data_IF_963146029928
#
_entry.id   IF_963146029928
#
_cell.length_a   1.000
_cell.length_b   1.000
_cell.length_c   1.000
_cell.angle_alpha   90.00
_cell.angle_beta   90.00
_cell.angle_gamma   90.00
#
_symmetry.space_group_name_H-M   'P 1'
#
loop_
_entity.id
_entity.type
_entity.pdbx_description
1 polymer ?
#
# COMPACT_ATOMS: atom_id res chain seq x y z
N UNK A 1 -24.71 -13.39 2.25
CA UNK A 1 -23.37 -12.88 1.70
C UNK A 1 -23.98 -12.90 0.33
N UNK A 2 -23.93 -11.77 -0.41
CA UNK A 2 -24.53 -12.05 -1.74
C UNK A 2 -23.46 -11.60 -2.66
N UNK A 3 -22.58 -12.76 -3.43
CA UNK A 3 -21.58 -12.31 -4.50
C UNK A 3 -21.71 -11.84 -5.32
N UNK A 4 -21.80 -10.97 -6.63
CA UNK A 4 -21.78 -10.44 -7.85
C UNK A 4 -20.47 -10.02 -8.75
N UNK A 5 -20.23 -10.97 -9.76
CA UNK A 5 -19.31 -10.59 -10.45
C UNK A 5 -19.42 -9.23 -11.22
N UNK A 6 -18.90 -7.80 -10.92
CA UNK A 6 -18.93 -6.48 -11.71
C UNK A 6 -17.72 -6.75 -12.73
N UNK A 7 -17.98 -5.88 -13.69
CA UNK A 7 -16.81 -5.70 -14.72
C UNK A 7 -15.56 -4.66 -14.22
N UNK A 8 -14.51 -5.02 -14.32
CA UNK A 8 -13.65 -4.04 -13.64
C UNK A 8 -13.53 -2.85 -14.40
N UNK A 9 -14.05 -2.61 -15.40
CA UNK A 9 -13.93 -1.22 -16.14
C UNK A 9 -14.78 -0.11 -15.10
N UNK A 10 -16.48 -0.83 -14.81
CA UNK A 10 -17.07 0.09 -14.14
C UNK A 10 -17.06 -0.09 -12.53
N UNK A 11 -15.61 -0.43 -12.23
CA UNK A 11 -15.00 0.23 -10.91
C UNK A 11 -13.70 1.37 -10.96
N UNK A 12 -14.61 2.31 -12.08
CA UNK A 12 -13.50 3.74 -12.35
C UNK A 12 -13.28 4.11 -10.75
N UNK A 13 -12.66 3.31 -9.70
CA UNK A 13 -12.11 4.51 -8.52
C UNK A 13 -11.88 5.48 -8.79
N UNK A 14 -13.19 6.16 -8.88
CA UNK A 14 -13.83 7.92 -8.67
C UNK A 14 -13.15 8.66 -7.42
N UNK A 15 -12.61 7.66 -6.74
CA UNK A 15 -11.93 8.52 -5.52
C UNK A 15 -10.28 8.47 -5.67
N UNK A 16 -9.80 9.32 -6.24
CA UNK A 16 -8.24 9.94 -6.16
C UNK A 16 -8.29 9.86 -4.29
N UNK A 17 -7.41 8.70 -4.32
CA UNK A 17 -6.81 8.69 -2.93
C UNK A 17 -6.15 9.61 -1.58
N UNK A 18 -6.41 10.97 -2.78
CA UNK A 18 -4.98 11.86 -3.00
C UNK A 18 -5.33 13.14 -2.37
N UNK A 19 -5.11 12.91 -1.32
CA UNK A 19 -5.21 13.76 0.21
C UNK A 19 -4.38 12.78 1.20
N UNK A 20 -4.93 11.89 2.12
CA UNK A 20 -4.58 11.65 3.29
C UNK A 20 -3.52 10.28 3.23
N UNK A 21 -3.16 9.45 2.32
CA UNK A 21 -2.48 8.87 2.03
C UNK A 21 -1.08 9.25 0.90
N UNK A 22 -1.03 10.57 0.44
CA UNK A 22 -0.55 11.02 -1.04
C UNK A 22 1.21 11.08 -0.45
N UNK A 23 1.27 11.34 1.10
CA UNK A 23 2.71 11.26 1.66
C UNK A 23 3.48 10.11 1.67
N UNK A 24 1.95 9.04 1.98
CA UNK A 24 2.89 7.40 2.04
C UNK A 24 3.39 7.28 0.70
N UNK A 25 2.78 7.41 -0.19
CA UNK A 25 2.97 7.19 -1.64
C UNK A 25 3.99 7.68 -2.05
N UNK A 26 3.88 9.21 -2.00
CA UNK A 26 5.67 9.95 -1.94
C UNK A 26 6.13 9.48 -1.76
N UNK A 27 6.33 8.95 -0.27
CA UNK A 27 7.71 8.23 0.43
C UNK A 27 7.82 6.90 -0.38
N UNK A 28 7.05 5.96 -0.84
CA UNK A 28 7.00 4.79 -1.13
C UNK A 28 7.44 4.41 -2.15
N UNK A 29 7.25 5.73 -3.40
CA UNK A 29 7.99 6.04 -4.48
C UNK A 29 9.71 6.14 -4.35
N UNK A 30 10.03 6.39 -3.36
CA UNK A 30 11.72 6.62 -2.90
C UNK A 30 12.18 5.56 -2.88
N UNK A 31 11.45 4.49 -2.35
CA UNK A 31 11.86 3.18 -1.69
C UNK A 31 13.02 2.29 -2.51
N UNK A 32 13.89 2.27 -2.63
CA UNK A 32 15.19 1.51 -3.20
C UNK A 32 15.22 0.27 -2.94
N UNK A 33 15.24 -0.65 -3.62
CA UNK A 33 15.28 -2.13 -3.04
C UNK A 33 16.67 -2.78 -2.64
N UNK A 34 16.29 -3.35 -1.84
CA UNK A 34 16.99 -3.89 -0.74
C UNK A 34 17.72 -2.93 0.26
N UNK A 35 16.99 -1.46 0.58
CA UNK A 35 17.39 -0.42 0.84
C UNK A 35 16.53 0.10 2.47
N UNK A 36 15.90 0.88 2.41
CA UNK A 36 15.68 1.17 3.58
C UNK A 36 14.14 1.00 3.79
N UNK A 37 13.60 0.39 5.01
CA UNK A 37 12.00 0.43 4.77
C UNK A 37 11.39 1.45 5.27
N UNK A 38 10.25 1.84 5.23
CA UNK A 38 9.16 3.36 5.73
C UNK A 38 8.81 2.66 7.24
N UNK A 39 8.91 3.29 8.36
CA UNK A 39 8.03 3.01 9.38
C UNK A 39 6.46 4.15 9.14
N UNK A 40 5.56 3.56 9.51
CA UNK A 40 4.38 4.43 9.35
C UNK A 40 3.51 3.72 10.32
N UNK A 41 3.06 4.41 11.17
CA UNK A 41 2.23 4.89 12.32
C UNK A 41 0.82 4.04 11.90
N UNK A 42 -0.11 3.39 12.81
CA UNK A 42 -1.85 3.75 12.17
C UNK A 42 -2.49 3.87 13.59
N UNK A 43 -3.59 3.99 13.36
CA UNK A 43 -4.73 4.25 14.31
C UNK A 43 -5.71 2.81 14.93
N UNK A 44 -5.75 2.27 13.19
CA UNK A 44 -6.36 1.21 13.52
C UNK A 44 -6.54 0.25 12.82
N UNK A 45 -6.98 -0.85 12.75
CA UNK A 45 -7.18 -1.87 11.51
C UNK A 45 -7.21 -1.81 10.23
N UNK A 46 -8.49 -0.48 10.62
CA UNK A 46 -9.07 -0.48 8.63
C UNK A 46 -8.14 0.95 8.26
N UNK A 47 -7.08 1.68 8.95
CA UNK A 47 -6.69 2.57 8.82
C UNK A 47 -5.46 1.87 8.21
N UNK A 48 -4.73 0.48 8.34
CA UNK A 48 -3.66 -0.14 7.99
C UNK A 48 -4.00 -0.98 7.03
N UNK A 49 -5.26 -1.65 6.75
CA UNK A 49 -5.79 -1.69 5.50
C UNK A 49 -6.10 -0.70 3.89
N UNK A 50 -6.67 0.50 4.36
CA UNK A 50 -6.42 1.46 3.81
C UNK A 50 -5.06 1.49 2.96
N UNK A 51 -4.34 1.67 3.97
CA UNK A 51 -2.74 1.99 3.82
C UNK A 51 -1.97 1.16 2.42
N UNK A 52 -2.56 0.01 3.28
CA UNK A 52 -1.89 -1.32 1.91
C UNK A 52 -2.51 -1.45 0.97
N UNK A 53 -4.04 -1.05 1.12
CA UNK A 53 -4.82 -1.03 -0.06
C UNK A 53 -4.00 0.12 -1.60
N UNK A 54 -3.80 1.19 -0.84
CA UNK A 54 -3.12 2.25 -1.76
C UNK A 54 -1.73 1.89 -1.92
N UNK A 55 -0.58 1.41 -0.92
CA UNK A 55 0.52 0.87 -1.62
C UNK A 55 0.37 -0.48 -2.73
N UNK A 56 -0.17 -1.28 -2.38
CA UNK A 56 -0.67 -2.40 -2.87
C UNK A 56 -1.65 -2.00 -4.65
N UNK A 57 -1.88 -0.96 -4.72
CA UNK A 57 -2.78 0.08 -5.46
C UNK A 57 -1.88 0.15 -6.46
N UNK A 58 -0.61 1.11 -6.39
CA UNK A 58 0.65 1.56 -6.64
C UNK A 58 1.57 0.85 -7.31
N UNK A 59 2.20 -0.97 -6.74
CA UNK A 59 2.50 -1.68 -7.40
C UNK A 59 2.10 -2.13 -8.20
N UNK A 60 0.66 -2.55 -8.63
CA UNK A 60 -0.14 -2.97 -9.80
C UNK A 60 0.22 -1.83 -10.84
N UNK A 61 0.27 -0.73 -10.40
CA UNK A 61 0.07 0.49 -11.76
C UNK A 61 1.37 0.92 -11.72
N UNK A 62 2.60 0.93 -11.11
CA UNK A 62 3.80 0.95 -11.05
C UNK A 62 4.90 0.03 -11.62
N UNK A 63 4.44 -1.60 -11.40
CA UNK A 63 5.37 -2.57 -11.52
C UNK A 63 5.85 -2.55 -10.61
N UNK A 64 5.67 -2.53 -9.26
CA UNK A 64 6.98 -2.14 -8.24
C UNK A 64 6.45 -3.41 -7.33
N UNK A 65 7.37 -4.27 -6.56
CA UNK A 65 7.15 -5.03 -5.52
C UNK A 65 7.22 -4.51 -3.81
N UNK A 66 6.61 -3.70 -3.29
CA UNK A 66 6.50 -3.25 -1.92
C UNK A 66 5.67 -4.11 -1.26
N UNK A 67 6.25 -4.33 -0.17
CA UNK A 67 5.87 -5.31 0.57
C UNK A 67 5.29 -4.71 2.26
N UNK A 68 4.85 -5.29 2.76
CA UNK A 68 4.40 -4.61 4.14
C UNK A 68 4.61 -6.07 5.22
N UNK A 69 5.13 -5.56 6.44
CA UNK A 69 5.42 -5.76 7.66
C UNK A 69 4.51 -5.25 9.12
N UNK A 70 3.77 -5.55 9.60
CA UNK A 70 3.35 -5.01 11.11
C UNK A 70 3.94 -5.19 12.17
N UNK A 71 4.05 -3.75 13.10
CA UNK A 71 4.76 -4.36 14.17
C UNK A 71 3.80 -5.21 15.39
N UNK A 72 4.49 -6.61 15.90
CA UNK A 72 3.86 -7.74 16.87
C UNK A 72 3.24 -6.35 17.63
N UNK A 73 3.87 -5.15 18.75
CA UNK A 73 3.42 -4.76 19.99
C UNK A 73 2.52 -3.16 19.52
N UNK A 74 2.86 -2.76 18.39
CA UNK A 74 3.00 -1.08 18.00
C UNK A 74 1.96 -1.24 16.97
N UNK A 75 1.10 0.14 16.83
CA UNK A 75 0.44 0.36 15.49
C UNK A 75 1.32 1.16 14.42
N UNK A 76 2.13 -0.19 13.98
CA UNK A 76 3.16 0.08 13.26
C UNK A 76 3.22 -0.78 11.96
N UNK A 77 3.41 -0.43 11.00
CA UNK A 77 3.34 -0.98 9.92
C UNK A 77 4.82 -0.30 8.81
N UNK A 78 5.56 -1.76 8.46
CA UNK A 78 6.68 -1.06 7.75
C UNK A 78 6.35 -1.01 6.02
N UNK A 79 7.02 -0.42 5.15
CA UNK A 79 6.71 -0.91 4.16
C UNK A 79 8.21 -0.98 3.65
N UNK A 80 8.56 -1.67 2.63
CA UNK A 80 10.05 -1.95 1.47
C UNK A 80 9.56 -2.62 0.77
N UNK A 81 10.74 -2.38 -0.13
CA UNK A 81 10.88 -2.48 -1.63
C UNK A 81 11.98 -4.51 -1.45
N UNK A 82 11.13 -5.42 -2.00
CA UNK A 82 12.15 -6.57 -2.08
C UNK A 82 12.86 -6.51 -3.48
N UNK A 83 14.05 -6.90 -3.52
CA UNK A 83 14.88 -7.14 -4.44
C UNK A 83 14.34 -8.27 -5.43
N UNK A 84 14.39 -8.03 -6.29
CA UNK A 84 13.79 -9.06 -7.65
C UNK A 84 14.88 -10.10 -7.61
N UNK A 85 15.03 -11.29 -6.80
CA UNK A 85 15.55 -12.14 -6.94
C UNK A 85 15.72 -12.87 -8.60
N UNK A 86 16.61 -12.26 -9.17
CA UNK A 86 16.94 -12.66 -10.55
C UNK A 86 17.37 -14.18 -10.35
#
# INVERSE_FOLDING_TARGET
MDINFVSRTDIKNSKKSSSKYKPLLDAVKKLESGGKALEVSFEDEKELNSMRNVVYGYNRDAGENIKSSKHPDKNVVFFYKKEEEE
#
